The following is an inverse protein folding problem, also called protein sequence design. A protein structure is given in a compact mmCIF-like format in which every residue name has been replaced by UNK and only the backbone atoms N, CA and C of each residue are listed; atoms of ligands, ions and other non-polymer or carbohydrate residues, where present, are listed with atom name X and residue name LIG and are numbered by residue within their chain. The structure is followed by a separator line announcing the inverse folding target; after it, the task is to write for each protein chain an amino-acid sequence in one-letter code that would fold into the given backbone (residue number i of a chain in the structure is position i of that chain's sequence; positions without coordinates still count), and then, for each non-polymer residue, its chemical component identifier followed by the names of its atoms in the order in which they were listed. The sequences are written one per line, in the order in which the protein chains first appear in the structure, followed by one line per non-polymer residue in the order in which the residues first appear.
data_IF_496700544127
#
_entry.id   IF_496700544127
#
_cell.length_a   1.000
_cell.length_b   1.000
_cell.length_c   1.000
_cell.angle_alpha   90.00
_cell.angle_beta   90.00
_cell.angle_gamma   90.00
#
_symmetry.space_group_name_H-M   'P 1'
#
loop_
_entity.id
_entity.type
_entity.pdbx_description
1 polymer ?
#
# COMPACT_ATOMS: atom_id res chain seq x y z
N UNK A 1 13.86 5.82 16.19
CA UNK A 1 13.29 4.77 15.35
C UNK A 1 12.23 5.84 15.17
N UNK A 2 12.70 5.79 12.67
CA UNK A 2 11.88 6.57 12.47
C UNK A 2 10.18 6.84 12.90
N UNK A 3 9.84 5.75 13.34
CA UNK A 3 8.09 5.85 13.06
C UNK A 3 7.97 6.65 14.77
N UNK A 4 8.34 6.44 15.65
CA UNK A 4 8.41 7.27 17.05
C UNK A 4 8.71 8.52 17.00
N UNK A 5 9.49 9.09 15.93
CA UNK A 5 9.77 10.62 15.60
C UNK A 5 8.65 11.04 14.67
N UNK A 6 7.68 10.39 13.85
CA UNK A 6 6.82 10.52 12.57
C UNK A 6 5.55 10.99 13.81
N UNK A 7 5.31 9.58 15.03
CA UNK A 7 3.90 9.92 15.86
C UNK A 7 4.50 11.55 16.82
N UNK A 8 5.76 11.71 16.94
CA UNK A 8 5.90 12.45 18.17
C UNK A 8 5.44 13.62 17.12
N UNK A 9 6.05 13.84 15.93
CA UNK A 9 5.61 15.01 15.14
C UNK A 9 4.48 15.05 14.66
N UNK A 10 3.12 14.45 14.24
CA UNK A 10 2.16 14.55 14.83
C UNK A 10 1.58 14.87 15.78
N UNK A 11 1.67 14.35 16.91
CA UNK A 11 1.26 14.67 18.22
C UNK A 11 1.58 16.24 18.57
N UNK A 12 2.74 16.56 18.02
CA UNK A 12 3.18 18.32 18.54
C UNK A 12 2.77 19.38 17.63
N UNK A 13 2.10 18.86 16.13
CA UNK A 13 2.21 19.59 15.20
C UNK A 13 0.53 19.25 14.64
N UNK A 14 -0.43 19.18 15.96
CA UNK A 14 -1.73 18.95 15.15
C UNK A 14 -2.21 20.07 14.69
N UNK A 15 -1.96 21.44 15.00
CA UNK A 15 -2.54 22.51 14.49
C UNK A 15 -2.71 22.68 13.24
N UNK A 16 -1.26 22.58 12.87
CA UNK A 16 -0.73 22.83 11.58
C UNK A 16 -1.22 21.89 10.91
N UNK A 17 -1.48 20.23 11.01
CA UNK A 17 -2.15 19.40 10.35
C UNK A 17 -3.80 19.81 10.26
N UNK A 18 -4.55 20.60 10.74
CA UNK A 18 -5.44 20.65 11.26
C UNK A 18 -6.60 19.60 11.68
N UNK A 19 -5.61 18.76 12.43
CA UNK A 19 -6.20 17.45 12.54
C UNK A 19 -8.14 17.50 13.88
N UNK A 20 -7.98 18.47 14.22
CA UNK A 20 -8.90 18.89 14.77
C UNK A 20 -10.71 19.38 14.06
N UNK A 21 -10.08 19.98 12.90
CA UNK A 21 -11.67 19.98 12.05
C UNK A 21 -12.07 18.30 11.32
N UNK A 22 -11.56 17.08 11.68
CA UNK A 22 -12.00 16.17 11.25
C UNK A 22 -13.16 15.71 12.40
N UNK A 23 -13.25 16.50 13.61
CA UNK A 23 -13.87 16.27 14.92
C UNK A 23 -15.34 15.87 14.30
N UNK A 24 -16.26 16.49 13.39
CA UNK A 24 -17.41 16.95 13.09
C UNK A 24 -18.31 15.43 13.29
N UNK A 25 -18.17 14.43 12.11
CA UNK A 25 -19.28 13.71 11.82
C UNK A 25 -19.02 12.13 12.66
N UNK A 26 -18.09 11.74 12.81
CA UNK A 26 -18.01 10.55 12.86
C UNK A 26 -17.77 10.88 14.88
N UNK A 27 -17.06 10.99 15.60
CA UNK A 27 -16.79 11.06 16.79
C UNK A 27 -18.44 11.25 17.55
N UNK A 28 -19.17 12.07 17.19
CA UNK A 28 -20.70 12.12 17.57
C UNK A 28 -21.18 11.10 17.41
N UNK A 29 -21.34 9.52 16.60
CA UNK A 29 -21.66 9.22 16.28
C UNK A 29 -20.93 7.86 17.31
N UNK A 30 -19.86 7.91 17.92
CA UNK A 30 -19.39 7.33 18.64
C UNK A 30 -18.91 7.22 20.02
N UNK A 31 -18.99 7.99 20.59
CA UNK A 31 -18.77 8.48 22.05
C UNK A 31 -20.03 8.78 22.68
N UNK A 32 -20.06 7.32 23.25
CA UNK A 32 -21.39 6.78 24.22
C UNK A 32 -20.52 6.89 25.63
N UNK A 33 -19.50 7.99 25.82
CA UNK A 33 -18.94 7.23 27.00
C UNK A 33 -18.07 8.87 27.79
N UNK A 34 -18.51 9.00 28.98
CA UNK A 34 -18.92 10.50 29.51
C UNK A 34 -17.87 11.05 30.51
N UNK A 35 -16.66 10.04 30.63
CA UNK A 35 -15.41 10.18 32.08
C UNK A 35 -14.29 10.87 31.56
N UNK A 36 -14.05 11.96 32.31
CA UNK A 36 -13.18 12.78 31.58
C UNK A 36 -11.42 12.43 32.46
N UNK A 37 -11.84 11.45 33.85
CA UNK A 37 -10.85 11.77 34.48
C UNK A 37 -9.58 10.75 34.65
N UNK A 38 -9.95 10.12 33.39
CA UNK A 38 -9.27 8.31 33.38
C UNK A 38 -8.35 8.42 31.94
N UNK A 39 -8.49 9.68 30.97
CA UNK A 39 -8.34 9.74 29.47
C UNK A 39 -6.59 10.51 29.24
N UNK A 40 -6.04 9.65 28.38
CA UNK A 40 -4.62 10.70 27.86
C UNK A 40 -4.91 11.34 26.48
N UNK A 41 -4.50 12.26 26.33
CA UNK A 41 -4.85 12.91 25.21
C UNK A 41 -5.24 12.20 24.10
N UNK A 42 -6.37 12.57 23.36
CA UNK A 42 -6.34 11.63 22.29
C UNK A 42 -5.96 12.04 21.31
N UNK A 43 -5.30 11.53 20.26
CA UNK A 43 -4.48 12.18 18.88
C UNK A 43 -5.05 11.16 18.11
N UNK A 44 -5.28 12.41 17.17
CA UNK A 44 -5.97 11.64 15.98
C UNK A 44 -4.78 11.69 14.90
N UNK A 45 -4.30 10.45 13.86
CA UNK A 45 -3.51 10.33 12.93
C UNK A 45 -3.91 10.79 11.53
N UNK A 46 -3.68 11.72 11.32
CA UNK A 46 -3.98 12.02 9.63
C UNK A 46 -3.88 10.97 8.65
N UNK A 47 -4.58 10.97 7.38
CA UNK A 47 -4.84 9.83 6.16
C UNK A 47 -3.06 9.40 5.53
N UNK A 48 -2.25 10.77 6.06
CA UNK A 48 -1.24 10.41 5.84
C UNK A 48 -0.29 9.56 6.56
N UNK A 49 -0.42 9.49 7.39
CA UNK A 49 0.18 8.20 8.17
C UNK A 49 -0.77 6.69 8.16
N UNK A 50 0.59 6.48 7.15
CA UNK A 50 0.42 4.97 6.69
C UNK A 50 0.19 3.83 7.54
N UNK A 51 -0.45 3.35 7.14
CA UNK A 51 -0.99 1.57 7.81
C UNK A 51 -1.82 2.22 9.05
N UNK A 52 -2.15 3.43 9.49
CA UNK A 52 -3.51 3.94 9.88
C UNK A 52 -4.61 3.54 9.55
N UNK A 53 -5.84 3.54 10.91
CA UNK A 53 -7.03 3.30 10.30
C UNK A 53 -8.05 4.10 8.75
N UNK A 54 -7.27 5.29 9.16
CA UNK A 54 -7.16 6.68 7.95
C UNK A 54 -7.04 6.73 6.71
N UNK A 55 -5.73 5.74 6.55
CA UNK A 55 -4.61 5.46 5.34
C UNK A 55 -5.76 4.63 5.08
N UNK A 56 -6.39 3.70 5.70
CA UNK A 56 -6.60 2.61 4.75
C UNK A 56 -8.34 3.14 4.53
N UNK A 57 -8.86 3.85 5.07
CA UNK A 57 -10.32 4.46 4.71
C UNK A 57 -9.98 5.60 3.65
N UNK A 58 -9.06 5.99 3.62
CA UNK A 58 -9.11 6.76 2.49
C UNK A 58 -8.55 6.19 1.53
N UNK A 59 -7.91 5.38 1.25
CA UNK A 59 -7.50 4.44 -0.04
C UNK A 59 -8.36 3.57 -0.70
N UNK A 60 -9.39 3.01 0.23
CA UNK A 60 -10.41 2.59 0.02
C UNK A 60 -11.13 3.33 -0.80
N UNK A 61 -12.01 4.83 0.01
CA UNK A 61 -12.83 5.93 -0.93
C UNK A 61 -11.83 6.04 -2.38
N UNK A 62 -10.77 6.21 -2.39
CA UNK A 62 -9.89 6.82 -3.66
C UNK A 62 -10.11 5.91 -4.52
N UNK A 63 -10.27 4.65 -4.24
CA UNK A 63 -10.33 2.99 -5.17
C UNK A 63 -11.82 2.66 -5.62
N UNK A 64 -12.65 3.11 -4.71
CA UNK A 64 -14.19 3.65 -4.97
C UNK A 64 -14.18 4.62 -6.20
N UNK A 65 -13.40 5.83 -5.91
CA UNK A 65 -14.19 6.85 -6.92
C UNK A 65 -13.22 6.43 -8.06
N UNK A 66 -11.97 5.55 -8.05
CA UNK A 66 -11.42 5.07 -9.13
C UNK A 66 -12.52 4.17 -10.24
N UNK A 67 -12.89 3.10 -9.47
CA UNK A 67 -14.13 2.48 -9.87
C UNK A 67 -15.49 3.29 -10.36
N UNK A 68 -15.60 4.00 -9.62
CA UNK A 68 -16.79 4.79 -10.32
C UNK A 68 -16.73 5.80 -11.58
N UNK A 69 -15.42 6.05 -11.62
CA UNK A 69 -14.90 6.62 -12.87
C UNK A 69 -15.11 6.08 -14.20
N UNK A 70 -13.73 4.72 -13.98
CA UNK A 70 -13.34 3.91 -14.91
C UNK A 70 -14.14 2.51 -15.29
N UNK A 71 -14.85 2.46 -14.42
CA UNK A 71 -15.59 0.93 -13.71
C UNK A 71 -14.87 0.36 -12.81
N UNK A 72 -15.74 -0.52 -13.17
CA UNK A 72 -15.59 -2.32 -11.47
C UNK A 72 -14.63 -3.31 -12.79
N UNK A 73 -12.66 -3.53 -11.76
CA UNK A 73 -12.42 -4.68 -12.17
C UNK A 73 -12.59 -5.32 -12.46
N UNK A 74 -12.89 -6.23 -13.48
CA UNK A 74 -12.96 -7.67 -14.05
C UNK A 74 -12.20 -8.93 -12.98
N UNK A 75 -10.74 -8.18 -13.22
CA UNK A 75 -9.98 -9.34 -12.81
C UNK A 75 -8.93 -8.59 -11.35
N UNK A 76 -8.36 -9.73 -11.07
CA UNK A 76 -7.25 -9.22 -9.88
C UNK A 76 -5.82 -10.47 -10.33
N UNK A 77 -4.97 -10.29 -10.85
CA UNK A 77 -4.16 -10.56 -11.08
C UNK A 77 -2.68 -10.97 -10.18
N UNK A 78 -2.06 -11.95 -9.51
CA UNK A 78 -1.05 -11.52 -8.60
C UNK A 78 -0.01 -12.35 -9.12
N UNK A 79 1.09 -11.81 -9.51
CA UNK A 79 2.30 -11.94 -10.01
C UNK A 79 3.42 -12.11 -8.96
N UNK A 80 3.93 -13.49 -8.64
CA UNK A 80 4.80 -14.02 -8.19
C UNK A 80 6.32 -14.37 -8.83
N UNK A 81 7.46 -13.61 -8.10
CA UNK A 81 8.65 -13.96 -8.25
C UNK A 81 9.33 -15.13 -8.26
N UNK A 82 9.73 -15.98 -8.67
CA UNK A 82 10.10 -17.51 -8.66
C UNK A 82 11.49 -17.27 -9.32
N UNK A 83 12.45 -17.72 -7.81
CA UNK A 83 13.99 -17.45 -7.56
C UNK A 83 14.65 -18.29 -8.33
N UNK A 84 13.96 -19.41 -9.14
CA UNK A 84 14.34 -20.83 -9.97
C UNK A 84 13.97 -20.52 -11.16
N UNK A 85 13.81 -19.45 -12.03
CA UNK A 85 13.83 -19.05 -13.25
C UNK A 85 15.35 -19.59 -13.46
N UNK A 86 15.09 -19.64 -15.13
CA UNK A 86 16.33 -20.00 -15.66
C UNK A 86 17.24 -19.06 -16.29
N UNK A 87 17.14 -17.95 -16.24
CA UNK A 87 17.78 -16.31 -16.34
C UNK A 87 18.33 -15.98 -15.18
N UNK A 88 17.68 -16.38 -13.60
CA UNK A 88 18.28 -15.98 -12.85
C UNK A 88 19.36 -17.01 -12.07
N UNK A 89 19.11 -18.49 -12.33
CA UNK A 89 19.90 -19.58 -12.06
C UNK A 89 21.37 -19.81 -12.92
N UNK A 90 20.93 -19.19 -14.33
CA UNK A 90 21.73 -19.02 -15.21
C UNK A 90 23.00 -17.95 -14.83
N UNK A 91 22.55 -16.55 -14.28
CA UNK A 91 23.90 -15.59 -14.20
C UNK A 91 24.53 -16.24 -12.35
N UNK A 92 23.68 -17.13 -11.45
CA UNK A 92 24.31 -17.73 -10.68
C UNK A 92 25.22 -18.29 -10.89
N UNK A 93 24.46 -19.80 -11.26
CA UNK A 93 25.33 -21.08 -11.34
C UNK A 93 26.57 -20.76 -11.92
N UNK A 94 26.60 -19.77 -12.69
CA UNK A 94 28.45 -19.00 -13.29
C UNK A 94 29.16 -18.49 -12.40
N UNK A 95 28.72 -17.86 -11.31
CA UNK A 95 29.13 -17.46 -9.72
C UNK A 95 29.12 -18.19 -8.72
N UNK A 96 28.99 -19.21 -8.38
CA UNK A 96 28.63 -20.24 -7.33
C UNK A 96 27.80 -19.07 -6.76
N UNK A 97 26.92 -18.03 -6.51
CA UNK A 97 25.95 -17.72 -5.53
C UNK A 97 24.61 -18.23 -5.42
N UNK A 98 23.54 -17.95 -4.65
CA UNK A 98 22.74 -17.69 -3.77
C UNK A 98 21.88 -16.85 -4.25
N UNK A 99 20.64 -17.22 -4.58
CA UNK A 99 19.53 -16.01 -4.89
C UNK A 99 19.56 -14.85 -3.89
N UNK A 100 19.85 -15.19 -2.73
CA UNK A 100 19.66 -14.10 -1.70
C UNK A 100 21.03 -13.17 -1.76
N UNK A 101 22.22 -13.72 -2.35
CA UNK A 101 23.30 -12.63 -2.59
C UNK A 101 23.19 -11.70 -3.67
N UNK A 102 22.38 -12.01 -4.70
CA UNK A 102 22.10 -10.94 -5.36
C UNK A 102 20.70 -10.57 -5.38
N UNK A 103 19.46 -9.98 -4.70
CA UNK A 103 18.74 -9.36 -4.76
C UNK A 103 18.40 -9.06 -6.04
N UNK A 104 19.22 -7.85 -6.83
CA UNK A 104 19.12 -7.26 -7.48
C UNK A 104 18.72 -7.83 -8.71
N UNK A 105 19.29 -8.91 -9.25
CA UNK A 105 18.84 -9.57 -10.36
C UNK A 105 17.98 -10.34 -10.50
N UNK A 106 17.20 -10.54 -9.25
CA UNK A 106 15.43 -11.03 -9.20
C UNK A 106 14.91 -10.39 -9.40
N UNK A 107 14.83 -9.17 -8.70
CA UNK A 107 14.53 -7.72 -9.55
C UNK A 107 14.18 -7.16 -10.53
N UNK A 108 15.15 -7.32 -11.46
CA UNK A 108 15.24 -7.09 -12.89
C UNK A 108 14.93 -8.57 -13.69
N UNK A 109 14.84 -9.75 -13.25
CA UNK A 109 14.18 -10.52 -14.46
C UNK A 109 12.86 -10.59 -13.81
N UNK A 110 12.29 -10.73 -12.53
CA UNK A 110 10.76 -10.04 -12.06
C UNK A 110 10.39 -9.03 -12.96
N UNK A 111 10.92 -7.75 -13.20
CA UNK A 111 10.19 -6.96 -13.97
C UNK A 111 9.89 -7.18 -15.41
N UNK A 112 11.23 -7.85 -15.73
CA UNK A 112 11.08 -8.24 -17.29
C UNK A 112 10.07 -9.07 -17.45
N UNK A 113 9.74 -10.45 -16.78
CA UNK A 113 8.86 -11.25 -16.82
C UNK A 113 7.30 -10.24 -16.71
N UNK A 114 6.92 -9.98 -15.61
CA UNK A 114 5.83 -8.64 -15.39
C UNK A 114 5.74 -7.72 -16.71
N UNK A 115 6.72 -7.14 -17.21
CA UNK A 115 6.08 -6.43 -18.17
C UNK A 115 5.96 -6.80 -19.38
N UNK A 116 5.98 -8.07 -19.86
CA UNK A 116 6.18 -9.63 -20.82
C UNK A 116 4.94 -9.83 -20.42
N UNK A 117 4.19 -10.35 -18.90
CA UNK A 117 2.77 -10.53 -18.95
C UNK A 117 1.62 -9.79 -19.21
N UNK A 118 2.03 -8.13 -18.92
CA UNK A 118 1.53 -6.81 -18.99
C UNK A 118 1.35 -6.81 -20.32
N UNK A 119 1.68 -6.76 -21.21
CA UNK A 119 2.59 -6.69 -22.81
C UNK A 119 1.42 -7.88 -23.36
N UNK A 120 1.44 -8.83 -23.06
CA UNK A 120 0.60 -10.32 -23.59
C UNK A 120 -0.75 -10.37 -23.37
N UNK A 121 -0.80 -9.75 -22.09
CA UNK A 121 -2.59 -9.37 -21.12
C UNK A 121 -2.87 -8.10 -22.38
N UNK A 122 -1.98 -7.35 -22.37
CA UNK A 122 -3.07 -6.01 -23.56
C UNK A 122 -3.22 -6.28 -24.87
N UNK A 123 -2.32 -7.14 -25.31
CA UNK A 123 -2.07 -7.25 -26.89
C UNK A 123 -2.70 -8.38 -27.22
N UNK A 124 -2.73 -9.36 -26.77
CA UNK A 124 -2.92 -10.52 -26.86
C UNK A 124 -4.52 -11.38 -27.41
N UNK A 125 -4.93 -10.21 -26.59
CA UNK A 125 -6.95 -10.31 -26.27
C UNK A 125 -7.18 -11.61 -25.64
N UNK A 126 -6.10 -12.26 -24.61
CA UNK A 126 -6.59 -13.32 -24.11
C UNK A 126 -7.93 -13.50 -22.98
N UNK A 127 -8.54 -12.26 -23.06
CA UNK A 127 -9.26 -12.60 -21.94
C UNK A 127 -10.72 -12.00 -23.18
N UNK A 128 -10.45 -12.13 -24.19
CA UNK A 128 -11.93 -11.62 -25.33
C UNK A 128 -11.66 -10.16 -25.62
N UNK A 129 -12.55 -10.02 -26.66
CA UNK A 129 -13.00 -8.75 -26.86
C UNK A 129 -13.38 -7.68 -25.60
N UNK A 130 -12.45 -6.67 -24.89
CA UNK A 130 -12.91 -6.19 -23.71
C UNK A 130 -13.77 -4.94 -24.67
#
# INVERSE_FOLDING_TARGET
MVESSRLMYIKTHKKELQCEMYKGLSDALLSGERDASTQGKRVVLPPTFVGGTRYMVQNYQDAMTICRWVGYPDLFLTFTCNPRWPEINTFLSSRNLNPEDRPGIICRVFKMKLNDLIKYVRQSKVFGQI
#
